data_IF_724481394847
#
_entry.id   IF_724481394847
#
_cell.length_a   1.000
_cell.length_b   1.000
_cell.length_c   1.000
_cell.angle_alpha   90.00
_cell.angle_beta   90.00
_cell.angle_gamma   90.00
#
_symmetry.space_group_name_H-M   'P 1'
#
loop_
_entity.id
_entity.type
_entity.pdbx_description
1 polymer ?
#
# COMPACT_ATOMS: atom_id res chain seq x y z
N UNK A 1 -17.37 -2.30 -18.27
CA UNK A 1 -16.98 -2.05 -16.39
C UNK A 1 -17.76 -0.54 -16.69
N UNK A 2 -17.99 0.17 -17.44
CA UNK A 2 -18.58 1.10 -17.23
C UNK A 2 -20.34 1.09 -17.09
N UNK A 3 -20.68 -0.13 -17.85
CA UNK A 3 -22.34 -0.16 -17.81
C UNK A 3 -22.65 -1.16 -16.53
N UNK A 4 -21.24 -1.62 -15.98
CA UNK A 4 -21.26 -2.49 -14.57
C UNK A 4 -21.73 -1.37 -13.34
N UNK A 5 -20.63 -0.07 -13.53
CA UNK A 5 -21.08 0.76 -12.77
C UNK A 5 -21.90 1.09 -12.57
N UNK A 6 -21.98 2.19 -13.78
CA UNK A 6 -23.83 2.80 -14.19
C UNK A 6 -24.98 1.45 -13.45
N UNK A 7 -25.22 0.70 -13.67
CA UNK A 7 -25.94 -0.38 -13.09
C UNK A 7 -25.93 0.08 -11.99
N UNK A 8 -24.72 -0.49 -10.91
CA UNK A 8 -24.60 -0.30 -9.54
C UNK A 8 -25.18 1.27 -8.74
N UNK A 9 -24.54 2.40 -9.58
CA UNK A 9 -25.16 3.43 -9.28
C UNK A 9 -26.71 4.15 -9.30
N UNK A 10 -27.48 2.91 -10.48
CA UNK A 10 -28.56 3.15 -10.76
C UNK A 10 -29.79 2.82 -9.46
N UNK A 11 -29.18 2.14 -8.75
CA UNK A 11 -29.78 1.65 -7.29
C UNK A 11 -29.89 2.32 -6.19
N UNK A 12 -29.04 3.71 -6.83
CA UNK A 12 -29.51 4.84 -5.16
C UNK A 12 -28.02 4.63 -4.25
N UNK A 13 -27.09 3.97 -4.29
CA UNK A 13 -25.85 3.47 -3.60
C UNK A 13 -25.10 4.84 -4.51
N UNK A 14 -24.60 5.03 -3.07
CA UNK A 14 -23.80 6.47 -3.11
C UNK A 14 -22.26 6.45 -2.94
N UNK A 15 -21.92 5.07 -2.62
CA UNK A 15 -20.48 4.92 -2.23
C UNK A 15 -20.39 3.23 -2.90
N UNK A 16 -18.94 3.66 -3.92
CA UNK A 16 -18.46 1.98 -4.18
C UNK A 16 -17.28 1.34 -3.19
N UNK A 17 -17.36 1.57 -1.78
CA UNK A 17 -16.29 1.28 -1.07
C UNK A 17 -16.20 -0.35 -0.44
N UNK A 18 -16.06 -1.01 -0.48
CA UNK A 18 -14.37 -1.11 -0.79
C UNK A 18 -14.61 -1.64 -2.27
N UNK A 19 -13.72 -1.01 -3.16
CA UNK A 19 -13.73 -1.78 -4.43
C UNK A 19 -12.15 -2.51 -5.01
N UNK A 20 -12.15 -3.32 -5.57
CA UNK A 20 -10.61 -3.87 -5.78
C UNK A 20 -10.69 -3.91 -7.48
N UNK A 21 -9.38 -3.69 -7.74
CA UNK A 21 -8.28 -3.57 -9.10
C UNK A 21 -6.93 -3.75 -8.84
N UNK A 22 -6.41 -3.74 -10.06
CA UNK A 22 -5.02 -3.83 -9.97
C UNK A 22 -4.29 -2.12 -10.71
N UNK A 23 -2.74 -2.31 -10.37
CA UNK A 23 -2.78 -1.13 -10.98
C UNK A 23 -2.76 -0.98 -12.61
N UNK A 24 -2.19 -2.44 -12.72
CA UNK A 24 -1.94 -2.33 -14.43
C UNK A 24 -3.45 -2.23 -15.21
N UNK A 25 -4.06 -2.21 -14.85
CA UNK A 25 -5.89 -2.82 -15.14
C UNK A 25 -6.09 -0.94 -15.40
N UNK A 26 -5.78 -0.17 -14.18
CA UNK A 26 -5.95 1.16 -13.74
C UNK A 26 -5.02 1.91 -15.11
N UNK A 27 -4.07 1.57 -15.49
CA UNK A 27 -3.54 2.56 -16.42
C UNK A 27 -3.42 1.87 -18.23
N UNK A 28 -3.95 0.25 -18.23
CA UNK A 28 -4.43 0.02 -19.64
C UNK A 28 -4.89 0.55 -20.32
N UNK A 29 -5.68 1.46 -19.84
CA UNK A 29 -6.89 2.56 -20.93
C UNK A 29 -7.27 3.48 -20.23
N UNK A 30 -6.38 4.65 -20.53
CA UNK A 30 -6.11 6.26 -19.94
C UNK A 30 -7.69 6.53 -19.77
N UNK A 31 -8.79 5.71 -20.24
CA UNK A 31 -10.06 6.69 -20.25
C UNK A 31 -10.94 5.68 -18.91
N UNK A 32 -10.76 4.81 -18.61
CA UNK A 32 -11.35 3.89 -17.64
C UNK A 32 -11.67 4.33 -16.44
N UNK A 33 -10.43 4.73 -15.58
CA UNK A 33 -10.85 5.42 -14.25
C UNK A 33 -11.14 6.65 -14.19
N UNK A 34 -11.04 7.80 -15.09
CA UNK A 34 -11.63 9.20 -15.10
C UNK A 34 -13.25 8.51 -15.29
N UNK A 35 -13.60 7.62 -16.76
CA UNK A 35 -14.90 7.28 -16.47
C UNK A 35 -15.88 6.72 -15.34
N UNK A 36 -14.94 5.67 -14.94
CA UNK A 36 -15.55 5.20 -13.97
C UNK A 36 -15.89 6.34 -12.35
N UNK A 37 -14.97 6.94 -12.25
CA UNK A 37 -15.18 8.65 -11.29
C UNK A 37 -15.96 9.15 -11.67
N UNK A 38 -16.20 9.47 -12.54
CA UNK A 38 -17.61 10.04 -13.01
C UNK A 38 -18.72 9.51 -12.99
N UNK A 39 -18.75 8.55 -13.10
CA UNK A 39 -20.10 7.70 -13.12
C UNK A 39 -20.03 6.83 -11.76
N UNK A 40 -19.30 7.34 -10.51
CA UNK A 40 -19.35 7.14 -9.38
C UNK A 40 -19.16 8.21 -8.31
N UNK A 41 -19.45 9.54 -8.76
CA UNK A 41 -19.02 11.02 -8.79
C UNK A 41 -17.97 10.92 -7.66
N UNK A 42 -16.77 10.20 -8.03
CA UNK A 42 -15.70 10.58 -6.93
C UNK A 42 -15.10 12.05 -7.43
N UNK A 43 -14.42 12.78 -6.51
CA UNK A 43 -14.18 13.87 -6.41
C UNK A 43 -13.44 14.42 -5.05
N UNK A 44 -12.77 15.80 -5.21
CA UNK A 44 -12.35 15.75 -3.63
C UNK A 44 -13.30 15.97 -2.28
N UNK A 45 -14.28 15.70 -2.33
CA UNK A 45 -15.30 15.98 -1.33
C UNK A 45 -16.06 14.30 -1.28
N UNK A 46 -15.91 13.31 -1.85
CA UNK A 46 -16.13 12.02 -2.22
C UNK A 46 -14.67 11.59 -2.72
N UNK A 47 -13.90 11.20 -2.13
CA UNK A 47 -12.11 10.33 -2.18
C UNK A 47 -12.71 8.97 -1.91
N UNK A 48 -12.79 8.17 -2.74
CA UNK A 48 -12.83 6.38 -3.20
C UNK A 48 -12.11 5.59 -2.87
N UNK A 49 -11.65 5.17 -1.67
CA UNK A 49 -10.81 3.25 -1.78
C UNK A 49 -10.99 2.36 -2.63
N UNK A 50 -9.88 1.61 -2.84
CA UNK A 50 -9.40 0.47 -4.27
C UNK A 50 -8.71 0.02 -3.37
N UNK A 51 -8.78 -0.99 -3.20
CA UNK A 51 -8.16 -2.32 -2.63
C UNK A 51 -7.12 -3.17 -3.94
N UNK A 52 -5.82 -2.71 -4.01
CA UNK A 52 -5.19 -3.50 -5.13
C UNK A 52 -4.00 -4.74 -4.67
N UNK A 53 -3.62 -5.32 -4.84
CA UNK A 53 -2.68 -6.00 -4.01
C UNK A 53 -1.41 -6.25 -4.77
N UNK A 54 -0.80 -5.06 -4.26
CA UNK A 54 0.70 -4.52 -4.51
C UNK A 54 1.31 -6.08 -4.37
N UNK A 55 1.48 -7.00 -3.75
CA UNK A 55 2.00 -8.39 -2.89
C UNK A 55 3.77 -7.46 -2.61
N UNK A 56 4.61 -7.48 -3.31
CA UNK A 56 5.70 -6.85 -3.49
C UNK A 56 6.13 -5.88 -4.20
N UNK A 57 7.43 -5.17 -3.88
CA UNK A 57 8.31 -4.86 -5.22
C UNK A 57 9.22 -5.03 -5.66
N UNK A 58 9.51 -6.42 -5.39
CA UNK A 58 10.37 -7.87 -6.36
C UNK A 58 9.62 -7.98 -7.39
N UNK A 59 10.28 -7.12 -8.02
CA UNK A 59 10.26 -7.80 -9.86
C UNK A 59 10.41 -9.49 -9.66
N UNK A 60 11.27 -10.29 -9.38
CA UNK A 60 11.48 -11.53 -9.59
C UNK A 60 10.26 -12.01 -8.44
N UNK A 61 9.65 -11.49 -7.66
CA UNK A 61 8.83 -12.43 -7.06
C UNK A 61 7.21 -11.92 -7.72
N UNK A 62 7.21 -10.69 -8.07
CA UNK A 62 6.50 -10.80 -9.18
C UNK A 62 5.76 -11.38 -10.37
N UNK A 63 6.99 -11.41 -10.78
CA UNK A 63 7.24 -12.90 -12.28
C UNK A 63 7.20 -14.22 -11.78
N UNK A 64 7.52 -14.44 -10.91
CA UNK A 64 6.91 -15.81 -10.09
C UNK A 64 5.71 -16.37 -10.32
N UNK A 65 5.34 -15.03 -9.13
CA UNK A 65 3.67 -15.66 -8.44
C UNK A 65 2.52 -14.93 -8.92
N UNK A 66 2.39 -13.89 -9.79
CA UNK A 66 1.94 -12.85 -9.73
C UNK A 66 1.99 -11.99 -11.43
N UNK A 67 2.63 -12.84 -12.61
CA UNK A 67 2.57 -12.28 -13.70
C UNK A 67 1.73 -11.84 -14.50
N UNK A 68 0.30 -12.33 -14.13
CA UNK A 68 -0.93 -12.32 -14.54
C UNK A 68 -1.08 -10.72 -14.23
N UNK A 69 -1.04 -10.05 -12.58
CA UNK A 69 -1.04 -9.03 -12.37
C UNK A 69 -0.90 -7.87 -13.41
N UNK A 70 0.38 -8.40 -14.17
CA UNK A 70 1.23 -7.24 -15.11
C UNK A 70 0.50 -6.69 -16.08
N UNK A 71 -0.05 -7.91 -16.66
CA UNK A 71 -0.39 -7.46 -17.82
C UNK A 71 -1.84 -5.95 -18.57
N UNK A 72 -1.15 -5.59 -19.63
CA UNK A 72 -0.42 -6.15 -20.83
C UNK A 72 1.26 -5.97 -20.78
N UNK A 73 1.91 -5.19 -19.15
CA UNK A 73 3.14 -5.00 -19.09
C UNK A 73 3.97 -6.30 -18.64
N UNK A 74 5.52 -5.81 -18.69
CA UNK A 74 6.77 -7.00 -18.56
C UNK A 74 6.89 -6.69 -17.03
N UNK A 75 7.52 -7.95 -16.08
CA UNK A 75 7.91 -7.91 -14.66
C UNK A 75 8.94 -6.87 -14.83
N UNK A 76 9.87 -6.49 -15.59
CA UNK A 76 10.37 -5.38 -15.27
C UNK A 76 9.99 -3.63 -15.42
N UNK A 77 8.78 -3.83 -15.84
CA UNK A 77 8.18 -2.34 -15.95
C UNK A 77 7.39 -1.89 -14.53
N UNK A 78 7.31 -3.03 -13.61
CA UNK A 78 6.28 -3.49 -12.37
C UNK A 78 6.59 -2.01 -11.61
N UNK A 79 8.03 -1.62 -11.33
CA UNK A 79 7.80 -0.29 -10.58
C UNK A 79 7.09 0.90 -11.07
N UNK A 80 7.22 0.54 -12.45
CA UNK A 80 6.48 2.08 -13.34
C UNK A 80 5.23 1.66 -12.94
N UNK A 81 4.55 0.80 -13.36
CA UNK A 81 3.35 0.33 -13.26
C UNK A 81 2.70 0.75 -12.16
N UNK A 82 3.51 0.48 -10.65
CA UNK A 82 2.69 0.55 -9.31
C UNK A 82 3.05 2.79 -9.49
N UNK A 83 4.44 3.19 -9.60
CA UNK A 83 3.97 4.59 -9.80
C UNK A 83 3.29 5.22 -10.38
N UNK A 84 2.55 4.90 -12.16
CA UNK A 84 1.70 5.83 -12.87
C UNK A 84 0.38 4.85 -12.52
N UNK A 85 -0.03 4.05 -11.94
CA UNK A 85 -1.14 3.35 -11.10
C UNK A 85 -1.42 3.92 -10.04
N UNK A 86 -0.66 4.55 -9.39
CA UNK A 86 -1.05 5.42 -8.11
C UNK A 86 -1.48 7.02 -8.33
N UNK A 87 -0.92 7.52 -9.39
CA UNK A 87 -0.45 8.58 -9.92
C UNK A 87 -2.48 8.75 -10.43
N UNK A 88 -2.26 7.97 -11.33
CA UNK A 88 -3.89 7.60 -12.09
C UNK A 88 -4.60 7.70 -11.49
N UNK A 89 -4.87 6.64 -10.48
CA UNK A 89 -6.21 6.33 -9.33
C UNK A 89 -5.82 8.23 -8.51
N UNK A 90 -4.39 8.40 -7.83
CA UNK A 90 -5.17 9.62 -7.37
C UNK A 90 -5.50 10.85 -7.72
N UNK A 91 -5.18 11.11 -9.32
CA UNK A 91 -5.57 12.09 -9.96
C UNK A 91 -6.90 11.85 -10.57
N UNK A 92 -7.79 10.88 -10.24
CA UNK A 92 -9.11 10.37 -10.33
C UNK A 92 -9.78 10.45 -9.26
N UNK A 93 -9.32 10.91 -7.71
CA UNK A 93 -9.73 10.87 -6.52
C UNK A 93 -9.65 9.42 -5.77
N UNK A 94 -8.72 8.39 -6.56
CA UNK A 94 -9.23 7.07 -6.04
C UNK A 94 -7.48 6.79 -4.93
N UNK A 95 -8.02 6.65 -3.92
CA UNK A 95 -6.73 6.22 -2.96
C UNK A 95 -6.86 4.59 -2.49
N UNK A 96 -5.48 4.08 -3.31
CA UNK A 96 -4.89 2.91 -3.31
C UNK A 96 -4.99 2.28 -1.63
N UNK A 97 -5.33 1.18 -1.58
CA UNK A 97 -5.00 0.98 -0.28
C UNK A 97 -4.31 -0.95 -0.82
N UNK A 98 -3.06 -0.67 -0.88
CA UNK A 98 -1.94 -2.27 -0.64
C UNK A 98 -2.02 -2.93 -0.07
N UNK A 99 -1.79 -4.23 -0.37
CA UNK A 99 -1.71 -5.49 0.41
C UNK A 99 -0.33 -6.10 -0.03
N UNK A 100 0.57 -6.28 0.89
CA UNK A 100 1.73 -6.88 1.28
C UNK A 100 1.87 -7.92 1.34
N UNK A 101 2.48 -8.95 0.68
CA UNK A 101 2.64 -10.29 1.13
C UNK A 101 3.71 -10.34 1.33
N UNK A 102 4.18 -11.46 2.69
CA UNK A 102 5.48 -11.45 3.43
C UNK A 102 5.37 -13.27 3.56
N UNK A 103 6.37 -13.87 3.18
CA UNK A 103 6.68 -15.26 3.05
C UNK A 103 6.38 -15.74 1.87
N UNK A 104 6.16 -14.93 0.47
CA UNK A 104 5.28 -14.80 -0.64
C UNK A 104 6.44 -16.48 -0.83
N UNK A 105 7.39 -16.33 -1.14
CA UNK A 105 8.82 -17.45 -1.52
C UNK A 105 9.51 -17.70 -0.39
N UNK A 106 9.66 -19.47 0.08
CA UNK A 106 10.23 -20.02 0.93
C UNK A 106 11.68 -19.32 0.67
N UNK A 107 12.23 -18.90 -0.14
CA UNK A 107 13.54 -18.31 -1.08
C UNK A 107 13.37 -16.93 -1.34
N UNK A 108 12.92 -15.97 -0.48
CA UNK A 108 13.05 -15.08 -0.80
C UNK A 108 14.35 -14.33 -0.25
N UNK A 109 15.16 -13.50 -0.69
CA UNK A 109 15.95 -13.03 -0.63
C UNK A 109 15.70 -11.47 -0.32
N UNK A 110 16.95 -11.47 0.71
CA UNK A 110 16.53 -9.81 1.33
C UNK A 110 16.85 -8.53 0.23
N UNK A 111 17.16 -8.56 -1.13
CA UNK A 111 17.27 -7.95 -1.73
C UNK A 111 15.54 -7.99 -1.88
N UNK A 112 14.75 -8.61 -2.15
CA UNK A 112 12.93 -8.82 -2.37
C UNK A 112 12.94 -7.68 -1.30
N UNK A 113 13.14 -7.53 -0.32
CA UNK A 113 12.64 -6.61 0.86
C UNK A 113 13.04 -5.71 0.64
N UNK A 114 14.19 -5.04 0.10
CA UNK A 114 14.66 -3.97 -0.24
C UNK A 114 14.13 -3.18 -0.76
N UNK A 115 13.82 -4.14 -2.57
CA UNK A 115 13.12 -3.46 -3.61
C UNK A 115 11.91 -2.82 -3.15
N UNK A 116 11.25 -3.68 -2.50
CA UNK A 116 9.71 -3.24 -2.04
C UNK A 116 10.26 -2.10 -0.87
N UNK A 117 10.96 -1.77 -0.07
CA UNK A 117 10.76 -0.66 0.78
C UNK A 117 11.71 0.35 -0.27
N UNK A 118 12.66 0.17 -0.97
CA UNK A 118 12.97 1.25 -1.98
C UNK A 118 11.07 2.08 -2.88
N UNK A 119 10.50 0.74 -3.55
CA UNK A 119 9.52 1.07 -4.27
C UNK A 119 8.76 2.22 -3.29
N UNK A 120 8.21 1.53 -2.34
CA UNK A 120 7.73 2.93 -1.15
C UNK A 120 7.92 3.67 -1.37
N UNK A 121 9.65 4.02 -0.80
CA UNK A 121 10.14 5.34 -0.59
C UNK A 121 10.14 6.06 -1.86
N UNK A 122 10.75 5.95 -3.28
CA UNK A 122 10.23 6.31 -4.28
C UNK A 122 8.42 6.89 -4.66
N UNK A 123 8.05 6.38 -4.54
CA UNK A 123 6.42 6.61 -4.07
C UNK A 123 6.70 7.70 -3.37
N UNK A 124 7.20 8.16 -2.35
CA UNK A 124 7.04 8.87 -1.54
C UNK A 124 7.67 10.42 -1.54
N UNK A 125 8.78 10.08 -2.55
CA UNK A 125 9.87 10.88 -3.06
C UNK A 125 9.24 11.64 -4.09
N UNK A 126 9.06 10.35 -4.94
CA UNK A 126 8.88 11.40 -6.16
C UNK A 126 7.62 11.70 -6.40
N UNK A 127 6.27 11.09 -6.00
CA UNK A 127 4.76 11.65 -5.99
C UNK A 127 4.46 11.87 -4.24
N UNK A 128 5.02 12.92 -3.87
CA UNK A 128 4.69 13.92 -2.41
C UNK A 128 3.59 14.03 -2.39
N UNK A 129 2.71 14.17 -3.12
CA UNK A 129 1.22 14.53 -3.01
C UNK A 129 0.36 13.13 -3.32
N UNK A 130 0.65 12.33 -3.66
CA UNK A 130 0.10 11.37 -3.93
C UNK A 130 -0.34 10.05 -2.91
N UNK A 131 -1.71 9.87 -2.56
CA UNK A 131 -2.36 8.70 -1.17
C UNK A 131 -2.30 7.49 -1.41
N UNK A 132 -1.69 7.35 -0.64
CA UNK A 132 -1.94 5.77 -0.70
C UNK A 132 -1.81 5.07 0.68
N UNK A 133 -2.28 3.51 1.08
CA UNK A 133 -1.70 2.99 2.50
C UNK A 133 -1.20 1.81 2.00
N UNK A 134 -0.77 0.84 2.61
CA UNK A 134 0.34 -0.35 2.67
C UNK A 134 -0.21 -1.06 3.73
N UNK A 135 -0.68 -2.10 3.60
CA UNK A 135 -0.80 -3.27 4.66
C UNK A 135 0.09 -4.70 4.37
N UNK A 136 1.07 -5.04 5.46
CA UNK A 136 1.64 -6.10 5.23
C UNK A 136 0.98 -7.15 5.79
N UNK A 137 0.65 -8.25 5.02
CA UNK A 137 0.50 -9.31 5.42
C UNK A 137 0.95 -10.59 5.19
N UNK A 138 1.15 -11.45 6.26
CA UNK A 138 1.65 -12.99 6.17
C UNK A 138 0.97 -14.01 5.32
N UNK A 139 1.96 -14.94 4.65
CA UNK A 139 1.35 -15.69 3.29
C UNK A 139 0.70 -16.81 4.36
N UNK A 140 -0.55 -16.92 3.58
CA UNK A 140 -1.59 -18.31 4.38
C UNK A 140 -1.70 -18.78 2.93
N UNK A 141 -0.98 -20.33 2.94
CA UNK A 141 -1.01 -21.08 2.02
C UNK A 141 -3.13 -21.58 1.58
N UNK A 142 -3.44 -21.36 0.67
CA UNK A 142 -4.82 -21.55 0.31
C UNK A 142 -4.68 -22.00 -1.14
N UNK A 143 -5.36 -22.39 -1.87
CA UNK A 143 -6.14 -22.62 -2.92
C UNK A 143 -5.35 -23.39 -3.73
N UNK A 144 -4.61 -23.27 -4.62
CA UNK A 144 -3.33 -23.67 -5.21
C UNK A 144 -2.07 -24.06 -4.83
N UNK A 145 -2.20 -23.22 -3.64
CA UNK A 145 -0.99 -22.93 -2.91
C UNK A 145 -1.11 -23.88 -1.42
N UNK A 146 -2.21 -24.58 -1.26
CA UNK A 146 -2.43 -25.03 0.00
C UNK A 146 -1.24 -26.07 1.02
N UNK A 147 -0.71 -26.38 -0.25
CA UNK A 147 0.93 -27.64 0.19
C UNK A 147 2.10 -26.67 0.63
N UNK A 148 2.27 -25.64 0.72
CA UNK A 148 2.72 -24.42 0.70
C UNK A 148 2.53 -24.51 2.42
N UNK A 149 4.48 -24.25 3.15
CA UNK A 149 4.35 -24.08 4.17
C UNK A 149 3.72 -22.66 4.58
N UNK A 150 3.26 -22.84 6.12
CA UNK A 150 2.66 -21.52 6.25
C UNK A 150 3.82 -20.82 6.99
N UNK A 151 4.06 -19.57 6.45
CA UNK A 151 4.94 -18.22 7.18
C UNK A 151 4.31 -18.06 8.28
N UNK A 152 5.46 -18.56 9.48
CA UNK A 152 5.84 -18.01 10.68
C UNK A 152 6.64 -16.69 10.77
N UNK A 153 6.14 -15.25 10.97
CA UNK A 153 6.86 -13.84 10.46
C UNK A 153 7.90 -14.27 11.96
N UNK A 154 7.08 -15.07 13.31
CA UNK A 154 8.29 -14.72 14.11
C UNK A 154 9.74 -15.67 13.95
N UNK A 155 9.23 -16.68 13.38
CA UNK A 155 10.61 -18.09 12.92
C UNK A 155 11.02 -17.89 11.71
N UNK A 156 10.59 -17.32 10.83
CA UNK A 156 11.05 -17.56 9.26
C UNK A 156 11.65 -16.19 8.95
N UNK A 157 11.28 -15.06 9.46
CA UNK A 157 11.36 -13.40 8.97
C UNK A 157 12.81 -13.29 9.33
N UNK A 158 13.24 -12.61 8.04
CA UNK A 158 14.39 -12.14 7.53
C UNK A 158 14.41 -10.55 8.20
N UNK A 159 15.71 -9.99 8.23
CA UNK A 159 15.64 -9.05 8.54
C UNK A 159 14.96 -7.78 7.67
N UNK A 160 15.18 -8.05 6.23
CA UNK A 160 14.22 -7.42 5.88
C UNK A 160 12.97 -7.44 5.69
N UNK A 161 12.54 -8.36 5.83
CA UNK A 161 10.65 -8.24 6.01
C UNK A 161 10.44 -7.67 6.90
N UNK A 162 10.96 -7.62 8.17
CA UNK A 162 10.83 -6.70 9.47
C UNK A 162 10.85 -5.43 8.79
N UNK A 163 11.50 -5.07 7.81
CA UNK A 163 12.06 -3.65 7.30
C UNK A 163 10.95 -3.40 6.72
N UNK A 164 10.44 -4.37 5.74
CA UNK A 164 9.02 -3.75 4.83
C UNK A 164 8.09 -3.86 5.73
N UNK A 165 7.66 -4.41 7.01
CA UNK A 165 7.25 -3.61 7.78
C UNK A 165 6.74 -2.48 8.60
N UNK A 166 8.16 -2.69 8.82
CA UNK A 166 8.87 -1.34 9.39
C UNK A 166 8.52 0.17 8.68
N UNK A 167 8.81 -0.08 7.45
CA UNK A 167 8.75 1.27 6.43
C UNK A 167 7.13 1.10 6.03
N UNK A 168 6.19 -0.07 6.02
CA UNK A 168 4.89 0.13 5.49
C UNK A 168 4.16 1.27 6.66
N UNK A 169 4.17 0.67 8.42
CA UNK A 169 4.18 1.45 8.97
C UNK A 169 4.41 3.09 9.01
N UNK A 170 5.82 2.71 8.84
CA UNK A 170 6.41 4.34 8.70
C UNK A 170 5.79 5.10 8.12
N UNK A 171 5.19 4.40 6.59
CA UNK A 171 4.36 5.45 5.74
C UNK A 171 2.76 5.45 5.79
N UNK A 172 2.08 4.46 6.43
CA UNK A 172 1.07 4.72 6.95
C UNK A 172 0.34 5.77 7.77
N UNK A 173 1.90 5.86 8.90
CA UNK A 173 1.74 7.14 9.88
C UNK A 173 1.76 8.46 9.81
N UNK A 174 3.13 8.58 8.81
CA UNK A 174 3.88 9.42 8.57
C UNK A 174 3.24 10.25 7.56
N UNK A 175 2.51 9.55 6.49
CA UNK A 175 2.51 9.88 5.08
C UNK A 175 0.64 9.83 4.76
N UNK A 176 0.49 8.56 5.13
CA UNK A 176 -1.19 8.34 5.14
C UNK A 176 -2.72 8.78 5.75
N UNK A 177 -2.08 8.61 6.80
CA UNK A 177 -3.03 9.61 8.14
C UNK A 177 -2.95 10.97 7.75
N UNK A 178 -1.36 11.33 7.96
CA UNK A 178 -1.34 13.24 7.75
C UNK A 178 -2.19 13.77 6.74
N UNK A 179 -1.79 12.87 5.32
CA UNK A 179 -2.59 13.39 4.34
C UNK A 179 -3.83 12.94 4.14
N UNK A 180 -4.42 12.36 4.38
CA UNK A 180 -5.99 11.71 4.71
C UNK A 180 -6.62 12.90 5.49
N UNK A 181 -6.22 12.82 6.57
CA UNK A 181 -6.71 14.27 7.83
C UNK A 181 -6.07 15.80 7.19
N UNK A 182 -5.80 16.11 6.18
CA UNK A 182 -5.78 17.19 5.27
C UNK A 182 -6.37 17.83 4.82
N UNK A 183 -6.79 16.88 3.81
CA UNK A 183 -7.74 16.66 2.32
C UNK A 183 -9.15 16.66 3.36
N UNK A 184 -9.47 16.02 3.95
CA UNK A 184 -10.97 15.57 4.51
C UNK A 184 -10.91 16.50 5.90
N UNK A 185 -10.25 17.63 6.47
CA UNK A 185 -10.36 18.52 7.21
C UNK A 185 -10.72 19.66 6.95
N UNK A 186 -10.66 20.12 5.38
CA UNK A 186 -11.06 21.52 5.04
C UNK A 186 -12.29 22.11 4.95
N UNK A 187 -13.48 21.17 5.98
CA UNK A 187 -15.09 21.14 5.17
C UNK A 187 -15.80 20.71 6.55
N UNK A 188 -14.94 21.05 7.75
CA UNK A 188 -15.48 21.09 8.95
C UNK A 188 -15.32 22.57 9.82
N UNK A 189 -16.19 23.39 10.09
CA UNK A 189 -16.43 23.89 11.08
C UNK A 189 -15.82 23.71 13.05
N UNK A 190 -15.77 22.41 13.18
CA UNK A 190 -15.22 21.33 14.30
C UNK A 190 -14.05 20.99 14.11
N UNK A 191 -13.64 21.27 13.09
CA UNK A 191 -12.01 20.91 12.42
C UNK A 191 -10.97 21.02 13.96
N UNK A 192 -10.54 21.53 14.53
CA UNK A 192 -9.10 21.83 15.39
C UNK A 192 -9.37 21.30 16.18
N UNK A 193 -9.84 20.97 17.31
CA UNK A 193 -10.21 20.07 18.20
C UNK A 193 -10.26 18.77 17.92
N UNK A 194 -10.52 18.07 16.95
CA UNK A 194 -11.04 17.13 16.74
C UNK A 194 -9.73 16.72 15.95
N UNK A 195 -9.09 17.09 14.88
CA UNK A 195 -8.02 17.24 14.37
C UNK A 195 -6.70 17.56 15.41
N UNK A 196 -6.57 18.10 16.30
CA UNK A 196 -5.64 17.94 16.81
C UNK A 196 -5.65 16.90 17.99
N UNK A 197 -6.67 16.18 18.53
CA UNK A 197 -6.99 14.82 19.41
C UNK A 197 -6.38 13.94 18.39
N UNK A 198 -7.22 14.05 17.39
CA UNK A 198 -7.02 12.88 16.33
C UNK A 198 -5.05 12.42 15.95
N UNK A 199 -4.52 13.85 15.71
CA UNK A 199 -3.28 14.03 15.72
C UNK A 199 -2.29 13.35 16.61
N UNK A 200 -2.80 14.31 17.78
CA UNK A 200 -1.98 13.33 18.88
C UNK A 200 -2.59 11.79 19.17
N UNK A 201 -3.53 11.21 19.07
CA UNK A 201 -3.90 9.63 18.88
C UNK A 201 -3.34 9.21 18.15
N UNK A 202 -3.00 9.49 16.32
CA UNK A 202 -2.34 9.25 15.94
C UNK A 202 -0.61 9.03 15.81
N UNK A 203 -0.40 10.02 16.39
CA UNK A 203 0.94 10.38 16.28
C UNK A 203 1.69 8.96 18.09
N UNK A 204 0.23 8.60 19.00
CA UNK A 204 0.90 7.78 19.78
C UNK A 204 -0.38 6.68 19.50
N UNK A 205 -0.71 6.23 18.96
CA UNK A 205 -0.89 4.34 18.52
C UNK A 205 -0.05 4.22 17.27
N UNK A 206 0.49 5.09 16.48
CA UNK A 206 1.61 5.17 15.25
C UNK A 206 2.91 4.95 15.64
N UNK A 207 3.23 5.23 16.69
CA UNK A 207 4.51 4.91 17.53
C UNK A 207 4.68 4.10 18.13
N UNK A 208 3.38 3.28 18.84
CA UNK A 208 3.79 2.07 19.81
C UNK A 208 4.23 1.22 18.56
N UNK A 209 3.36 0.94 17.60
CA UNK A 209 4.20 -0.28 16.79
C UNK A 209 5.37 -0.29 16.14
N UNK A 210 5.77 1.04 15.57
CA UNK A 210 7.24 0.97 15.53
C UNK A 210 8.38 1.04 16.77
N UNK A 211 8.09 1.58 17.41
CA UNK A 211 8.79 1.24 19.17
C UNK A 211 8.53 -0.15 19.14
N UNK A 212 7.65 -0.71 19.11
CA UNK A 212 7.99 -2.17 19.62
C UNK A 212 8.72 -3.24 18.55
N UNK A 213 8.37 -2.85 17.01
CA UNK A 213 9.21 -3.57 16.28
C UNK A 213 10.82 -3.03 16.42
N UNK A 214 11.12 -1.95 16.70
CA UNK A 214 12.57 -1.46 16.87
C UNK A 214 13.21 -2.32 18.49
N UNK A 215 12.30 -2.71 19.57
CA UNK A 215 12.34 -3.29 20.47
C UNK A 215 12.40 -5.04 20.22
N UNK A 216 11.31 -5.38 19.35
CA UNK A 216 11.89 -6.71 18.24
C UNK A 216 13.09 -7.03 17.81
N UNK A 217 13.51 -6.23 16.79
CA UNK A 217 15.13 -6.15 15.96
C UNK A 217 16.15 -6.37 16.92
N UNK A 218 15.74 -5.02 17.75
CA UNK A 218 17.17 -5.56 19.47
C UNK A 218 17.09 -6.98 19.92
N UNK A 219 15.87 -7.21 19.76
CA UNK A 219 15.99 -8.60 20.53
C UNK A 219 16.41 -9.62 19.51
N UNK A 220 16.32 -9.52 18.33
CA UNK A 220 16.61 -10.65 16.98
C UNK A 220 18.09 -10.28 16.90
N UNK A 221 18.57 -9.32 17.02
CA UNK A 221 19.81 -9.09 16.73
C UNK A 221 20.49 -8.18 16.04
N UNK A 222 21.78 -7.95 15.43
CA UNK A 222 22.63 -6.49 14.77
C UNK A 222 21.85 -6.59 13.75
N UNK A 223 21.68 -7.71 13.27
CA UNK A 223 21.51 -7.25 11.50
C UNK A 223 20.08 -6.70 11.42
N UNK A 224 18.81 -7.21 12.00
CA UNK A 224 17.83 -6.65 12.09
C UNK A 224 17.58 -5.24 12.39
N UNK A 225 18.61 -4.60 13.66
CA UNK A 225 18.94 -3.50 14.19
C UNK A 225 19.70 -2.62 12.99
N UNK A 226 20.13 -2.88 12.22
CA UNK A 226 21.03 -2.48 11.42
C UNK A 226 19.69 -2.50 10.19
N UNK A 227 18.68 -3.06 9.64
CA UNK A 227 17.70 -2.74 8.57
C UNK A 227 17.05 -1.87 9.45
N UNK A 228 16.50 -1.91 10.02
CA UNK A 228 15.51 -0.77 11.06
C UNK A 228 16.31 0.68 10.94
N UNK A 229 18.13 0.82 10.88
CA UNK A 229 18.24 2.23 10.81
C UNK A 229 18.73 2.58 9.83
N UNK A 230 18.98 1.58 8.85
CA UNK A 230 19.56 1.89 7.50
C UNK A 230 18.15 3.06 7.08
N UNK A 231 17.24 2.07 6.94
CA UNK A 231 15.66 2.94 6.74
C UNK A 231 14.82 4.13 7.16
N UNK A 232 15.63 4.25 8.54
CA UNK A 232 15.28 5.42 9.33
C UNK A 232 16.26 6.51 8.89
N UNK A 233 17.36 6.40 8.33
CA UNK A 233 18.49 7.34 7.48
C UNK A 233 18.14 7.33 6.19
N UNK A 234 18.08 6.20 5.91
CA UNK A 234 18.51 6.41 4.11
C UNK A 234 17.04 6.20 3.13
N UNK A 235 16.08 5.67 4.26
CA UNK A 235 14.38 5.91 3.35
C UNK A 235 13.40 6.63 4.08
N UNK A 236 13.56 7.71 4.83
CA UNK A 236 12.73 8.48 5.63
C UNK A 236 12.47 8.97 5.08
#
# INVERSE_FOLDING_TARGET
LEELFTAIMSTGIKHTNPTHGTLSGAIADERVVPNISKITNAGPDNLTGIQCGLETGSMRLIEKYADRKLAPYQPEEWHWVVKEGVKTLNENYWIPAFTLIMGLDNDEQPEDGWETIRLISELEHEQPDSMFTATPLTFVPIGLLEKSEFYDMGQDSDPTQLGVMYKTWQHNFKYGIKKFMTKTGKHGTGGSIKKMAFNGLARTLGGVPLTAMEKYARRKGREHERVIEKIKTQYW
#
